data_IF_999736081986
#
_entry.id   IF_999736081986
#
_cell.length_a   1.000
_cell.length_b   1.000
_cell.length_c   1.000
_cell.angle_alpha   90.00
_cell.angle_beta   90.00
_cell.angle_gamma   90.00
#
_symmetry.space_group_name_H-M   'P 1'
#
loop_
_entity.id
_entity.type
_entity.pdbx_description
1 polymer ?
#
# COMPACT_ATOMS: atom_id res chain seq x y z
N UNK A 1 2.81 -6.22 -5.71
CA UNK A 1 4.04 -5.66 -5.85
C UNK A 1 5.45 -6.16 -5.65
N UNK A 2 6.25 -6.14 -6.49
CA UNK A 2 7.65 -6.66 -6.18
C UNK A 2 8.09 -5.61 -5.69
N UNK A 3 9.11 -5.71 -4.36
CA UNK A 3 9.80 -4.69 -3.81
C UNK A 3 11.20 -4.31 -4.66
N UNK A 4 11.43 -5.07 -5.78
CA UNK A 4 12.79 -4.59 -6.67
C UNK A 4 11.84 -3.41 -7.93
N UNK A 5 10.62 -3.37 -7.99
CA UNK A 5 10.17 -2.48 -8.78
C UNK A 5 9.55 -1.52 -8.03
N UNK A 6 9.30 -1.32 -6.94
CA UNK A 6 8.75 -0.18 -5.48
C UNK A 6 10.23 0.23 -5.64
N UNK A 7 11.75 -0.27 -5.50
CA UNK A 7 12.85 0.00 -5.30
C UNK A 7 13.10 1.15 -6.40
N UNK A 8 12.95 0.58 -7.63
CA UNK A 8 13.25 1.36 -8.84
C UNK A 8 12.36 2.58 -9.23
N UNK A 9 11.47 2.35 -8.65
CA UNK A 9 10.27 3.97 -8.35
C UNK A 9 10.95 5.08 -7.83
N UNK A 10 10.47 6.30 -8.56
CA UNK A 10 10.82 7.59 -7.49
C UNK A 10 10.11 7.48 -6.61
N UNK A 11 11.09 8.44 -5.57
CA UNK A 11 9.68 8.74 -4.51
C UNK A 11 8.43 9.29 -4.36
N UNK A 12 8.26 9.79 -5.80
CA UNK A 12 6.77 10.92 -5.96
C UNK A 12 5.93 9.99 -6.06
N UNK A 13 6.83 8.89 -6.92
CA UNK A 13 5.43 7.47 -7.63
C UNK A 13 5.26 6.79 -6.32
N UNK A 14 6.46 6.39 -5.72
CA UNK A 14 5.91 5.69 -4.47
C UNK A 14 5.28 6.40 -3.44
N UNK A 15 4.88 7.41 -3.37
CA UNK A 15 4.02 8.10 -2.25
C UNK A 15 2.55 8.47 -3.16
N UNK A 16 2.73 8.37 -4.88
CA UNK A 16 1.01 8.35 -5.60
C UNK A 16 0.95 6.45 -5.44
N UNK A 17 1.58 6.18 -5.21
CA UNK A 17 1.03 4.51 -5.04
C UNK A 17 0.34 4.51 -3.63
N UNK A 18 1.11 4.79 -2.31
CA UNK A 18 0.74 5.04 -1.36
C UNK A 18 -0.24 5.75 -0.88
N UNK A 19 -0.58 6.89 -1.83
CA UNK A 19 -2.02 7.25 -1.39
C UNK A 19 -3.75 6.47 -1.98
N UNK A 20 -2.69 5.82 -3.78
CA UNK A 20 -3.99 4.83 -3.75
C UNK A 20 -4.08 3.74 -3.05
N UNK A 21 -3.41 2.58 -2.53
CA UNK A 21 -3.31 2.03 -1.56
C UNK A 21 -4.31 1.88 -0.60
N UNK A 22 -3.94 3.77 0.17
CA UNK A 22 -4.88 3.76 1.45
C UNK A 22 -6.22 4.23 0.91
N UNK A 23 -6.25 4.85 -0.06
CA UNK A 23 -8.25 5.16 -0.83
C UNK A 23 -8.46 3.50 -1.03
N UNK A 24 -7.81 2.29 -1.30
CA UNK A 24 -8.26 1.29 -1.57
C UNK A 24 -8.76 0.59 -0.48
N UNK A 25 -7.78 0.72 0.73
CA UNK A 25 -7.81 -0.13 2.06
C UNK A 25 -9.12 0.83 2.62
N UNK A 26 -9.06 2.32 2.77
CA UNK A 26 -10.35 2.23 3.20
C UNK A 26 -11.28 2.23 2.63
N UNK A 27 -12.13 1.76 1.31
CA UNK A 27 -12.86 1.47 0.59
C UNK A 27 -13.33 -0.23 1.10
N UNK A 28 -12.45 -0.84 1.19
CA UNK A 28 -12.08 -2.24 1.62
C UNK A 28 -12.79 -2.51 3.18
N UNK A 29 -12.35 -1.74 3.82
CA UNK A 29 -12.37 -1.86 5.39
C UNK A 29 -13.93 -0.68 5.46
N UNK A 30 -14.77 -0.19 4.23
CA UNK A 30 -15.76 0.47 4.23
C UNK A 30 -17.14 -1.06 4.06
N UNK A 31 -16.78 -2.15 2.99
CA UNK A 31 -17.14 -2.71 2.77
C UNK A 31 -17.20 -4.56 3.61
N UNK A 32 -16.29 -3.99 4.36
CA UNK A 32 -16.38 -5.10 5.00
C UNK A 32 -17.45 -4.56 6.82
N UNK A 33 -17.27 -3.28 6.75
CA UNK A 33 -18.42 -3.18 8.00
C UNK A 33 -19.44 -3.17 7.49
N UNK A 34 -19.76 -2.74 6.07
CA UNK A 34 -21.38 -3.11 5.36
C UNK A 34 -21.83 -4.54 5.08
N UNK A 35 -20.96 -5.37 5.45
CA UNK A 35 -20.95 -7.09 5.11
C UNK A 35 -21.00 -7.20 3.48
N UNK A 36 -20.65 -6.37 2.83
CA UNK A 36 -20.40 -6.66 1.47
C UNK A 36 -19.28 -7.30 1.30
N UNK A 37 -18.39 -7.37 1.82
CA UNK A 37 -16.75 -8.07 1.50
C UNK A 37 -16.87 -9.37 2.44
N UNK A 38 -16.42 -10.63 2.00
CA UNK A 38 -16.29 -11.65 3.43
C UNK A 38 -14.85 -12.54 3.22
N UNK A 39 -14.64 -11.49 2.04
CA UNK A 39 -12.96 -12.14 2.21
C UNK A 39 -12.27 -11.33 2.41
N UNK A 40 -11.36 -11.23 3.83
CA UNK A 40 -10.50 -9.99 4.16
C UNK A 40 -8.61 -10.22 3.29
N UNK A 41 -8.46 -11.12 2.86
CA UNK A 41 -7.43 -11.33 1.91
C UNK A 41 -6.76 -10.01 1.45
N UNK A 42 -7.98 -9.67 0.62
CA UNK A 42 -7.74 -8.27 -0.33
C UNK A 42 -6.96 -7.37 0.90
N UNK A 43 -7.62 -7.24 1.87
CA UNK A 43 -7.33 -6.05 2.34
C UNK A 43 -5.65 -6.51 3.48
N UNK A 44 -5.32 -7.86 3.83
CA UNK A 44 -4.41 -8.08 4.12
C UNK A 44 -3.05 -7.99 3.22
N UNK A 45 -3.34 -7.71 1.98
CA UNK A 45 -2.77 -7.72 0.50
C UNK A 45 -1.99 -5.85 0.31
N UNK A 46 -3.54 -5.22 0.83
CA UNK A 46 -3.07 -4.06 0.33
C UNK A 46 -2.33 -3.58 1.90
N UNK A 47 -2.92 -3.98 2.84
CA UNK A 47 -2.28 -3.34 3.73
C UNK A 47 -0.46 -3.86 4.14
N UNK A 48 -0.03 -4.90 3.46
CA UNK A 48 1.13 -6.05 3.09
C UNK A 48 1.69 -4.64 2.55
N UNK A 49 1.02 -4.39 0.93
CA UNK A 49 1.60 -3.41 0.06
C UNK A 49 1.69 -1.83 0.64
N UNK A 50 1.38 -1.43 1.12
CA UNK A 50 1.26 -0.30 2.11
C UNK A 50 2.49 -0.46 2.88
N UNK A 51 2.75 -1.33 3.93
CA UNK A 51 3.97 -1.01 4.60
C UNK A 51 4.84 -1.16 4.02
N UNK A 52 5.31 -2.27 3.21
CA UNK A 52 6.39 -2.23 1.90
C UNK A 52 6.60 -0.91 1.21
N UNK A 53 5.79 -0.24 1.02
CA UNK A 53 6.14 1.04 0.53
C UNK A 53 6.81 2.14 1.06
N UNK A 54 6.43 1.94 2.63
CA UNK A 54 6.14 2.83 3.80
C UNK A 54 7.89 2.46 3.60
N UNK A 55 8.28 1.28 3.95
CA UNK A 55 9.89 0.70 4.26
C UNK A 55 10.94 1.74 3.36
N UNK A 56 10.12 1.47 1.71
CA UNK A 56 10.92 1.81 1.10
C UNK A 56 11.60 3.20 0.81
N UNK A 57 10.01 3.73 1.28
CA UNK A 57 10.31 5.14 1.43
C UNK A 57 10.81 5.90 2.54
N UNK A 58 10.74 5.01 3.87
CA UNK A 58 11.75 5.28 4.54
C UNK A 58 13.51 4.97 4.09
N UNK A 59 13.99 3.87 3.82
CA UNK A 59 15.14 3.55 2.97
C UNK A 59 15.63 4.45 2.12
N UNK A 60 15.41 5.21 1.09
CA UNK A 60 15.15 6.21 0.92
C UNK A 60 15.50 7.42 1.24
N UNK A 61 15.10 7.90 2.08
CA UNK A 61 14.85 8.86 3.14
C UNK A 61 15.83 8.79 3.58
N UNK A 62 16.54 7.76 4.04
CA UNK A 62 17.53 7.56 5.33
C UNK A 62 19.00 7.14 4.27
N UNK A 63 18.87 6.89 2.70
CA UNK A 63 20.27 6.76 2.12
C UNK A 63 20.51 7.82 1.53
N UNK A 64 20.95 8.73 2.15
CA UNK A 64 21.59 10.08 1.50
C UNK A 64 23.56 9.80 1.35
#
# INVERSE_FOLDING_TARGET
>A
MNTKEMRAKSPEDLNKELLNLRKTQFSLRMQVATQQLTNTTQISRVKREVAQIKTILTEKASAK
#
